data_IF_795304306323
#
_entry.id   IF_795304306323
#
_cell.length_a   1.000
_cell.length_b   1.000
_cell.length_c   1.000
_cell.angle_alpha   90.00
_cell.angle_beta   90.00
_cell.angle_gamma   90.00
#
_symmetry.space_group_name_H-M   'P 1'
#
loop_
_entity.id
_entity.type
_entity.pdbx_description
1 polymer ?
#
# COMPACT_ATOMS: atom_id res chain seq x y z
N UNK A 1 -4.06 33.35 5.62
CA UNK A 1 -3.57 32.49 6.68
C UNK A 1 -3.94 32.54 8.01
N UNK A 2 -3.71 33.92 7.78
CA UNK A 2 -4.35 34.40 9.60
C UNK A 2 -5.61 33.72 10.02
N UNK A 3 -6.78 34.19 8.68
CA UNK A 3 -8.00 33.63 9.26
C UNK A 3 -8.28 32.20 9.32
N UNK A 4 -7.19 31.52 8.82
CA UNK A 4 -7.74 29.89 9.32
C UNK A 4 -6.46 29.44 10.29
N UNK A 5 -5.51 30.44 10.93
CA UNK A 5 -4.92 29.89 11.71
C UNK A 5 -3.31 29.04 11.17
N UNK A 6 -3.13 29.31 10.09
CA UNK A 6 -2.23 28.43 9.42
C UNK A 6 -0.97 29.29 9.86
N UNK A 7 0.46 28.34 10.24
CA UNK A 7 1.43 29.24 10.65
C UNK A 7 1.70 29.26 9.22
N UNK A 8 2.92 27.77 8.42
CA UNK A 8 3.03 28.04 7.49
C UNK A 8 1.99 27.77 5.72
N UNK A 9 2.58 27.94 5.01
CA UNK A 9 2.40 27.25 3.47
C UNK A 9 3.55 26.46 3.11
N UNK A 10 3.30 24.99 2.69
CA UNK A 10 3.68 23.97 1.91
C UNK A 10 3.44 23.19 0.92
N UNK A 11 4.12 23.68 -0.07
CA UNK A 11 4.32 22.82 -1.40
C UNK A 11 5.59 22.27 -2.06
N UNK A 12 5.13 21.45 -3.37
CA UNK A 12 6.32 20.45 -3.82
C UNK A 12 7.42 21.86 -4.14
N UNK A 13 8.30 21.09 -4.95
CA UNK A 13 9.99 21.79 -5.40
C UNK A 13 9.23 22.53 -6.74
N UNK A 14 8.13 21.88 -7.39
CA UNK A 14 8.32 22.57 -8.34
C UNK A 14 7.44 24.07 -8.64
N UNK A 15 8.08 25.06 -9.51
CA UNK A 15 7.91 26.43 -9.81
C UNK A 15 6.26 26.67 -10.56
N UNK A 16 5.78 27.35 -9.49
CA UNK A 16 4.42 28.02 -9.37
C UNK A 16 4.06 29.28 -9.83
N UNK A 17 3.98 29.88 -11.23
CA UNK A 17 3.87 31.23 -11.50
C UNK A 17 2.49 31.39 -11.55
N UNK A 18 1.83 32.53 -11.45
CA UNK A 18 0.95 33.31 -11.08
C UNK A 18 0.60 33.71 -13.03
N UNK A 19 -0.43 34.40 -13.43
CA UNK A 19 -1.10 35.30 -14.98
C UNK A 19 0.55 35.91 -15.69
N UNK A 20 1.21 36.33 -14.40
CA UNK A 20 1.94 37.45 -15.18
C UNK A 20 3.50 36.74 -14.79
N UNK A 21 3.70 35.33 -14.41
CA UNK A 21 4.98 34.81 -14.29
C UNK A 21 5.73 34.84 -13.20
N UNK A 22 5.25 35.51 -12.18
CA UNK A 22 5.30 36.07 -10.75
C UNK A 22 5.27 34.55 -10.34
N UNK A 23 6.29 34.05 -9.37
CA UNK A 23 5.81 33.10 -8.24
C UNK A 23 4.50 33.86 -7.09
N UNK A 24 3.69 32.47 -7.47
CA UNK A 24 2.66 32.34 -6.41
C UNK A 24 2.53 32.73 -4.91
N UNK A 25 3.98 32.05 -4.31
CA UNK A 25 4.25 32.24 -3.46
C UNK A 25 5.06 33.03 -2.89
N UNK A 26 5.51 34.14 -3.20
CA UNK A 26 6.61 35.27 -3.20
C UNK A 26 5.86 36.11 -2.00
N UNK A 27 4.89 36.13 -1.42
CA UNK A 27 4.46 37.16 -0.04
C UNK A 27 4.74 35.97 1.57
N UNK A 28 4.78 34.56 1.18
CA UNK A 28 4.57 33.88 1.66
C UNK A 28 6.45 33.05 2.02
N UNK A 29 6.94 33.11 0.98
CA UNK A 29 8.38 33.30 1.27
C UNK A 29 9.06 34.21 1.57
N UNK A 30 8.49 36.08 1.70
CA UNK A 30 9.20 36.88 1.60
C UNK A 30 8.82 37.07 3.61
N UNK A 31 7.39 36.22 3.98
CA UNK A 31 7.04 36.44 5.48
C UNK A 31 8.11 34.78 6.64
N UNK A 32 8.79 34.27 5.45
CA UNK A 32 9.06 33.40 6.11
C UNK A 32 8.40 32.01 6.74
N UNK A 33 7.27 32.28 5.77
CA UNK A 33 5.85 31.05 6.25
C UNK A 33 5.88 29.90 5.23
N UNK A 34 6.90 29.86 4.43
CA UNK A 34 6.77 28.59 2.98
C UNK A 34 8.23 27.83 3.61
N UNK A 35 7.53 26.56 3.30
CA UNK A 35 8.04 24.87 3.62
C UNK A 35 8.46 24.05 2.33
N UNK A 36 9.15 23.55 1.95
CA UNK A 36 8.95 22.92 0.75
C UNK A 36 9.49 21.71 0.80
N UNK A 37 8.49 20.56 0.31
CA UNK A 37 8.55 19.00 0.88
C UNK A 37 9.02 18.87 -0.64
N UNK A 38 9.94 17.68 -1.10
CA UNK A 38 10.56 17.21 -2.09
C UNK A 38 9.71 15.91 -2.89
N UNK A 39 9.10 16.23 -4.01
CA UNK A 39 8.05 15.63 -4.37
C UNK A 39 8.68 13.86 -4.64
N UNK A 40 7.64 13.33 -4.19
CA UNK A 40 7.59 11.72 -4.18
C UNK A 40 8.86 11.08 -5.17
N UNK A 41 9.89 10.67 -5.67
CA UNK A 41 10.53 9.85 -7.08
C UNK A 41 9.63 9.24 -7.72
N UNK A 42 9.22 8.88 -8.79
CA UNK A 42 8.71 8.06 -9.24
C UNK A 42 7.06 7.75 -9.18
N UNK A 43 6.48 8.75 -8.51
CA UNK A 43 5.29 9.20 -8.51
C UNK A 43 5.04 10.13 -9.52
N UNK A 44 3.82 10.29 -10.24
CA UNK A 44 3.26 11.47 -11.51
C UNK A 44 2.28 11.16 -11.92
N UNK A 45 1.49 11.66 -12.04
CA UNK A 45 0.08 11.77 -12.87
C UNK A 45 0.22 12.05 -13.96
N UNK A 46 0.86 12.69 -14.21
CA UNK A 46 1.37 12.77 -15.92
C UNK A 46 2.01 11.64 -16.47
N UNK A 47 2.85 10.98 -16.05
CA UNK A 47 3.17 9.08 -16.14
C UNK A 47 1.84 8.38 -15.89
N UNK A 48 0.96 8.52 -15.12
CA UNK A 48 -0.07 7.29 -15.64
C UNK A 48 -0.56 8.07 -16.82
N UNK A 49 -1.02 8.78 -17.36
CA UNK A 49 -1.68 9.73 -18.19
C UNK A 49 -0.92 9.18 -19.53
N UNK A 50 0.52 9.58 -19.42
CA UNK A 50 1.35 8.83 -20.63
C UNK A 50 0.77 7.76 -20.66
N UNK A 51 0.78 6.30 -19.76
CA UNK A 51 0.44 4.88 -20.20
C UNK A 51 -0.68 4.83 -20.40
N UNK A 52 -1.47 5.35 -19.79
CA UNK A 52 -3.02 5.21 -20.26
C UNK A 52 -2.75 5.51 -22.04
N UNK A 53 -2.53 6.82 -22.23
CA UNK A 53 -2.04 7.29 -23.84
C UNK A 53 -1.54 6.82 -24.70
N UNK A 54 -0.55 6.49 -23.91
CA UNK A 54 1.06 5.55 -25.12
C UNK A 54 0.41 3.85 -25.22
N UNK A 55 -0.34 3.11 -24.56
CA UNK A 55 -0.34 2.01 -24.28
C UNK A 55 0.75 1.24 -23.77
N UNK A 56 1.83 2.18 -22.76
CA UNK A 56 2.77 1.45 -22.75
C UNK A 56 2.42 0.04 -22.01
N UNK A 57 3.72 -0.89 -21.45
CA UNK A 57 3.74 -2.02 -20.80
C UNK A 57 4.82 -1.76 -20.18
N UNK A 58 5.93 -0.71 -19.99
CA UNK A 58 7.49 -0.61 -19.91
C UNK A 58 7.70 -0.63 -17.98
N UNK A 59 6.20 -0.24 -17.49
CA UNK A 59 6.71 -0.42 -16.07
C UNK A 59 5.77 -1.21 -15.14
N UNK A 60 5.40 -2.52 -16.26
CA UNK A 60 5.19 -3.80 -15.52
C UNK A 60 6.09 -4.56 -14.86
N UNK A 61 6.23 -4.61 -13.95
CA UNK A 61 7.16 -5.70 -12.85
C UNK A 61 6.76 -7.49 -13.19
N UNK A 62 8.11 -7.73 -13.38
CA UNK A 62 7.63 -8.98 -14.03
C UNK A 62 8.31 -9.94 -12.68
N UNK A 63 9.24 -9.44 -12.07
CA UNK A 63 9.85 -10.27 -10.61
C UNK A 63 9.46 -9.36 -9.74
N UNK A 64 9.25 -9.66 -8.92
CA UNK A 64 8.77 -8.77 -7.86
C UNK A 64 9.72 -9.26 -6.92
N UNK A 65 10.28 -9.59 -6.58
CA UNK A 65 11.43 -10.39 -5.62
C UNK A 65 13.06 -9.44 -6.22
N UNK A 66 12.83 -9.96 -7.66
CA UNK A 66 14.33 -9.86 -8.16
C UNK A 66 14.35 -8.04 -8.43
N UNK A 67 13.14 -7.37 -8.19
CA UNK A 67 12.84 -6.13 -8.24
C UNK A 67 13.33 -5.30 -6.99
N UNK A 68 13.13 -5.95 -5.53
CA UNK A 68 13.31 -5.96 -4.07
C UNK A 68 14.54 -6.06 -3.90
N UNK A 69 15.65 -6.85 -4.48
CA UNK A 69 16.57 -7.79 -3.96
C UNK A 69 17.73 -6.73 -5.01
N UNK A 70 17.45 -6.04 -5.91
CA UNK A 70 17.80 -5.25 -6.94
C UNK A 70 18.39 -5.79 -7.97
N UNK A 71 18.32 -6.94 -8.33
CA UNK A 71 18.34 -7.77 -9.20
C UNK A 71 17.88 -7.67 -10.63
N UNK A 72 16.65 -7.12 -10.30
CA UNK A 72 15.98 -6.33 -11.72
C UNK A 72 15.83 -5.14 -11.27
N UNK A 73 15.72 -4.18 -12.81
CA UNK A 73 15.44 -3.25 -13.04
C UNK A 73 16.41 -2.19 -14.13
N UNK A 74 17.29 -1.23 -13.58
CA UNK A 74 18.47 -0.20 -14.47
C UNK A 74 18.95 -1.46 -14.91
N UNK A 75 20.28 -0.98 -16.68
CA UNK A 75 21.07 -1.83 -16.69
C UNK A 75 22.25 -1.42 -15.89
N UNK A 76 22.09 -0.21 -14.88
CA UNK A 76 23.82 0.30 -13.73
C UNK A 76 22.97 -1.20 -12.24
N UNK A 77 23.90 -1.58 -11.94
CA UNK A 77 23.83 -2.71 -10.71
C UNK A 77 23.56 -1.66 -9.35
N UNK A 78 24.17 -0.56 -9.39
CA UNK A 78 24.37 0.38 -8.27
C UNK A 78 22.92 1.39 -8.40
N UNK A 79 22.71 1.87 -9.67
CA UNK A 79 21.48 2.48 -9.50
C UNK A 79 20.05 1.27 -9.09
N UNK A 80 19.73 0.08 -9.36
CA UNK A 80 19.36 -1.13 -9.22
C UNK A 80 18.90 -1.23 -7.80
N UNK A 81 20.36 -1.06 -7.16
CA UNK A 81 20.03 -1.82 -5.50
C UNK A 81 20.02 -0.90 -4.73
N UNK A 82 20.30 0.88 -5.17
CA UNK A 82 19.81 2.25 -4.73
C UNK A 82 17.89 1.89 -4.64
N UNK A 83 17.42 1.84 -6.27
CA UNK A 83 16.42 1.74 -6.14
C UNK A 83 15.25 0.57 -5.37
N UNK A 84 16.38 -0.06 -5.18
CA UNK A 84 15.02 -1.24 -4.22
C UNK A 84 15.38 -0.90 -2.92
N UNK A 85 16.53 -0.63 -3.06
CA UNK A 85 16.64 0.27 -1.42
C UNK A 85 15.50 1.08 -0.58
N UNK A 86 15.63 2.24 -1.27
CA UNK A 86 14.60 3.11 -1.39
C UNK A 86 12.96 2.67 -1.19
N UNK A 87 12.42 1.52 -2.48
CA UNK A 87 11.28 0.95 -2.51
C UNK A 87 11.23 0.29 -1.08
N UNK A 88 12.02 -0.52 -0.93
CA UNK A 88 11.86 -1.04 0.83
C UNK A 88 11.76 -0.13 2.00
N UNK A 89 12.37 0.54 1.72
CA UNK A 89 11.76 1.71 2.71
C UNK A 89 10.55 2.58 2.63
N UNK A 90 10.46 2.65 1.66
CA UNK A 90 9.22 3.29 1.32
C UNK A 90 7.67 2.13 2.09
N UNK A 91 8.07 0.87 1.55
CA UNK A 91 7.33 -0.13 1.78
C UNK A 91 7.26 0.18 3.36
N UNK A 92 8.22 -0.08 4.02
CA UNK A 92 8.47 -0.14 5.81
C UNK A 92 7.38 0.86 6.05
N UNK A 93 7.97 2.43 5.70
CA UNK A 93 7.55 3.62 5.74
C UNK A 93 5.99 3.81 5.89
N UNK A 94 5.11 3.61 4.43
CA UNK A 94 3.56 3.06 4.66
C UNK A 94 3.16 1.75 5.36
N UNK A 95 4.26 0.64 5.91
CA UNK A 95 3.53 -0.15 6.69
C UNK A 95 3.31 0.21 7.92
N UNK A 96 3.68 1.08 8.49
CA UNK A 96 3.33 1.88 9.92
C UNK A 96 1.69 2.45 10.17
N UNK A 97 1.98 1.70 11.43
CA UNK A 97 0.91 2.43 12.20
C UNK A 97 0.49 3.75 12.35
N UNK A 98 -1.09 4.16 13.08
CA UNK A 98 -1.26 5.22 12.50
C UNK A 98 -0.69 6.54 13.22
N UNK A 99 0.89 5.88 14.13
CA UNK A 99 1.73 7.21 14.66
C UNK A 99 2.81 7.50 13.66
N UNK A 100 2.71 6.40 12.41
CA UNK A 100 3.71 6.84 11.75
C UNK A 100 4.77 6.31 12.19
N UNK A 101 5.24 5.78 13.02
CA UNK A 101 6.49 5.19 14.11
C UNK A 101 6.51 3.75 14.32
N UNK A 102 5.87 3.17 14.79
CA UNK A 102 5.99 1.78 14.70
C UNK A 102 5.05 0.96 13.66
N UNK A 103 5.71 -0.50 13.32
CA UNK A 103 5.35 -1.42 12.07
C UNK A 103 3.35 -1.63 12.56
N UNK A 104 2.88 -1.39 11.34
CA UNK A 104 1.24 -1.39 11.55
C UNK A 104 0.87 -2.59 10.60
N UNK A 105 0.92 -2.87 9.02
CA UNK A 105 0.40 -3.84 8.77
C UNK A 105 1.77 -4.82 8.30
N UNK A 106 1.73 -5.79 8.45
CA UNK A 106 3.03 -6.67 7.90
C UNK A 106 2.37 -7.13 6.37
N UNK A 107 3.71 -7.00 5.88
CA UNK A 107 3.61 -6.83 3.95
C UNK A 107 4.54 -8.54 3.90
N UNK A 108 3.85 -9.18 2.63
CA UNK A 108 4.20 -10.40 2.33
C UNK A 108 4.23 -10.22 0.86
N UNK A 109 5.23 -10.89 0.56
CA UNK A 109 5.22 -11.53 -0.98
C UNK A 109 5.24 -12.88 -1.76
N UNK A 110 4.81 -13.63 -2.91
CA UNK A 110 5.09 -15.31 -2.73
C UNK A 110 6.29 -14.70 -3.49
N UNK A 111 7.29 -16.01 -2.87
CA UNK A 111 8.13 -16.48 -3.31
C UNK A 111 8.41 -17.57 -4.09
N UNK A 112 6.96 -18.10 -4.29
CA UNK A 112 6.94 -19.71 -5.74
C UNK A 112 6.49 -20.50 -4.79
N UNK A 113 6.10 -21.71 -5.62
CA UNK A 113 6.16 -22.62 -5.00
C UNK A 113 7.27 -23.62 -5.28
N UNK A 114 7.99 -24.38 -4.26
CA UNK A 114 9.44 -24.86 -4.97
C UNK A 114 8.94 -26.29 -5.62
N UNK A 115 8.49 -25.80 -6.65
CA UNK A 115 8.20 -26.89 -7.81
C UNK A 115 9.28 -27.28 -8.27
N UNK A 116 9.61 -28.32 -7.70
CA UNK A 116 10.45 -29.58 -7.86
C UNK A 116 10.74 -30.63 -8.08
N UNK A 117 9.13 -30.95 -7.60
CA UNK A 117 7.94 -32.07 -8.11
C UNK A 117 6.41 -31.91 -8.06
N UNK A 118 5.88 -31.49 -9.30
CA UNK A 118 4.68 -31.77 -9.96
C UNK A 118 4.53 -33.43 -9.39
N UNK A 119 4.14 -33.86 -7.76
CA UNK A 119 3.71 -34.95 -7.30
C UNK A 119 2.18 -34.76 -6.57
N UNK A 120 1.35 -35.21 -7.16
CA UNK A 120 -0.16 -34.82 -7.33
C UNK A 120 -0.95 -35.04 -5.63
N UNK A 121 -0.03 -35.42 -5.03
CA UNK A 121 -0.33 -35.71 -3.86
C UNK A 121 -0.11 -34.60 -2.54
N UNK A 122 0.56 -33.60 -2.73
CA UNK A 122 0.04 -32.32 -1.17
C UNK A 122 0.92 -31.69 -1.74
N UNK A 123 -0.27 -30.37 -1.64
CA UNK A 123 -0.54 -28.99 -1.74
C UNK A 123 0.98 -28.39 -0.84
N UNK A 124 1.80 -28.38 -0.95
CA UNK A 124 2.87 -27.64 -0.20
C UNK A 124 2.62 -26.06 -0.22
N UNK A 125 1.92 -25.84 0.69
CA UNK A 125 1.83 -23.93 1.36
C UNK A 125 2.97 -23.50 0.72
N UNK A 126 2.14 -22.58 -0.54
CA UNK A 126 3.28 -21.79 -0.83
C UNK A 126 4.25 -20.88 0.15
N UNK A 127 5.58 -20.80 -0.40
CA UNK A 127 6.28 -19.58 0.54
C UNK A 127 6.06 -18.34 0.47
N UNK A 128 5.47 -17.51 1.56
CA UNK A 128 5.35 -16.70 1.81
C UNK A 128 6.82 -15.84 1.59
N UNK A 129 7.12 -14.17 1.60
CA UNK A 129 8.74 -13.84 2.40
C UNK A 129 7.96 -12.71 2.87
N UNK A 130 8.83 -12.39 4.03
CA UNK A 130 8.24 -11.16 4.70
C UNK A 130 8.70 -10.09 4.70
N UNK A 131 8.53 -8.55 4.09
CA UNK A 131 8.95 -7.65 3.40
C UNK A 131 8.60 -7.04 4.89
N UNK A 132 7.85 -6.65 5.42
CA UNK A 132 7.94 -5.63 6.38
C UNK A 132 6.99 -6.20 7.67
N UNK A 133 7.43 -6.23 8.37
CA UNK A 133 6.52 -6.80 10.32
C UNK A 133 5.75 -6.03 10.05
N UNK A 134 5.03 -6.46 11.39
CA UNK A 134 3.58 -5.43 11.89
C UNK A 134 2.78 -6.38 12.25
N UNK A 135 1.62 -6.22 12.86
CA UNK A 135 0.59 -6.43 14.17
C UNK A 135 0.00 -7.73 13.52
N UNK A 136 0.37 -8.86 14.03
CA UNK A 136 -0.46 -10.13 13.81
C UNK A 136 -2.03 -10.09 13.76
N UNK A 137 -2.68 -10.94 13.30
CA UNK A 137 -3.76 -10.96 14.15
C UNK A 137 -4.26 -11.71 15.16
N UNK A 138 -4.88 -11.23 15.94
CA UNK A 138 -5.04 -11.63 17.58
C UNK A 138 -6.33 -12.47 18.05
N UNK A 139 -6.03 -13.55 18.78
CA UNK A 139 -6.85 -14.25 19.14
C UNK A 139 -8.59 -14.08 18.73
N UNK A 140 -8.82 -14.93 18.49
CA UNK A 140 -10.70 -14.81 18.16
C UNK A 140 -11.03 -13.99 17.04
N UNK A 141 -9.69 -13.04 15.96
CA UNK A 141 -10.50 -12.33 15.23
C UNK A 141 -10.88 -13.29 13.94
N UNK A 142 -11.72 -13.19 12.88
CA UNK A 142 -11.54 -13.82 11.81
C UNK A 142 -10.93 -13.92 11.31
N UNK A 143 -10.02 -14.04 10.19
CA UNK A 143 -9.38 -13.50 8.94
C UNK A 143 -10.01 -13.66 7.58
N UNK A 144 -9.86 -12.48 6.91
CA UNK A 144 -10.85 -12.14 6.13
C UNK A 144 -9.80 -12.00 4.92
N UNK A 145 -9.96 -12.57 4.07
CA UNK A 145 -8.81 -12.32 2.11
C UNK A 145 -9.74 -11.69 1.57
N UNK A 146 -9.09 -10.43 1.03
CA UNK A 146 -9.69 -9.82 -0.35
C UNK A 146 -8.67 -9.45 -1.33
N UNK A 147 -9.12 -10.03 -2.08
CA UNK A 147 -8.08 -9.77 -3.49
C UNK A 147 -8.83 -8.76 -4.34
N UNK A 148 -7.73 -8.75 -5.05
CA UNK A 148 -8.13 -7.43 -6.58
C UNK A 148 -6.90 -6.97 -7.39
N UNK A 149 -7.06 -6.21 -8.24
CA UNK A 149 -6.08 -5.55 -8.85
C UNK A 149 -5.91 -4.09 -8.28
N UNK A 150 -6.48 -3.43 -7.66
CA UNK A 150 -6.60 -1.93 -6.95
C UNK A 150 -6.12 -1.05 -8.05
N UNK A 151 -6.13 -1.03 -9.43
CA UNK A 151 -5.63 -0.44 -10.31
C UNK A 151 -6.41 1.02 -9.95
N UNK A 152 -4.91 2.13 -10.16
CA UNK A 152 -6.05 3.65 -10.22
C UNK A 152 -6.57 3.45 -9.13
N UNK A 153 -6.18 3.51 -7.64
CA UNK A 153 -6.56 3.24 -6.39
C UNK A 153 -7.57 4.53 -5.91
N UNK A 154 -8.78 4.51 -5.88
CA UNK A 154 -9.83 5.73 -5.97
C UNK A 154 -11.03 5.44 -4.58
N UNK A 155 -11.70 6.39 -4.50
CA UNK A 155 -12.36 6.49 -3.31
C UNK A 155 -13.50 5.05 -3.38
N UNK A 156 -13.85 3.96 -4.48
CA UNK A 156 -14.60 2.82 -4.65
C UNK A 156 -13.89 1.96 -4.12
N UNK A 157 -12.17 1.48 -4.25
CA UNK A 157 -11.92 1.06 -3.33
C UNK A 157 -11.68 0.98 -1.90
N UNK A 158 -11.41 2.03 -1.51
CA UNK A 158 -11.72 2.24 -0.09
C UNK A 158 -13.11 2.43 0.32
N UNK A 159 -14.22 2.04 -0.39
CA UNK A 159 -15.54 2.35 0.47
C UNK A 159 -15.33 0.47 0.35
N UNK A 160 -15.07 -0.32 -1.09
CA UNK A 160 -15.30 -1.91 -0.41
C UNK A 160 -14.34 -2.12 0.58
N UNK A 161 -13.28 -1.92 0.89
CA UNK A 161 -12.41 -2.29 2.03
C UNK A 161 -13.54 -1.72 3.44
N UNK A 162 -13.51 -0.96 3.37
CA UNK A 162 -14.59 0.02 4.02
C UNK A 162 -16.23 -0.85 4.58
N UNK A 163 -16.55 -1.30 3.98
CA UNK A 163 -17.73 -2.16 3.60
C UNK A 163 -17.42 -3.80 3.96
N UNK A 164 -16.06 -4.25 3.95
CA UNK A 164 -16.22 -5.52 4.08
C UNK A 164 -15.60 -5.37 5.66
N UNK A 165 -15.15 -4.30 6.13
CA UNK A 165 -14.86 -4.19 8.01
C UNK A 165 -16.45 -3.94 8.44
N UNK A 166 -17.37 -3.20 7.93
CA UNK A 166 -18.62 -2.83 8.28
C UNK A 166 -19.64 -4.23 8.46
N UNK A 167 -19.31 -4.97 7.06
CA UNK A 167 -20.14 -6.09 7.64
C UNK A 167 -19.73 -6.64 8.42
N UNK A 168 -17.97 -7.50 8.85
CA UNK A 168 -17.30 -7.76 10.10
C UNK A 168 -17.73 -7.71 11.14
N UNK A 169 -18.21 -6.02 11.58
CA UNK A 169 -18.34 -5.44 12.60
C UNK A 169 -19.98 -5.60 12.88
N UNK A 170 -20.91 -5.84 12.30
CA UNK A 170 -22.34 -6.37 12.43
C UNK A 170 -21.98 -7.90 13.00
N UNK A 171 -21.21 -8.64 12.11
CA UNK A 171 -21.56 -10.08 12.48
C UNK A 171 -20.76 -10.44 13.86
N UNK A 172 -19.57 -9.37 14.15
CA UNK A 172 -19.24 -9.03 15.68
C UNK A 172 -20.04 -8.66 16.52
N UNK A 173 -20.56 -7.95 16.42
CA UNK A 173 -22.15 -7.96 17.13
C UNK A 173 -22.96 -8.87 17.50
N UNK A 174 -23.05 -9.55 16.23
CA UNK A 174 -24.58 -10.29 16.91
C UNK A 174 -23.84 -12.04 17.23
N UNK A 175 -22.27 -11.82 17.56
CA UNK A 175 -21.48 -12.96 17.94
C UNK A 175 -21.26 -12.53 19.92
N UNK A 176 -21.98 -11.41 19.90
CA UNK A 176 -21.00 -10.58 21.35
C UNK A 176 -20.20 -10.35 21.37
N UNK A 177 -19.22 -9.95 20.04
CA UNK A 177 -17.87 -9.41 20.23
C UNK A 177 -17.68 -7.96 21.16
N UNK A 178 -18.79 -6.74 21.23
CA UNK A 178 -18.56 -5.73 21.59
C UNK A 178 -19.44 -5.84 22.97
N UNK A 179 -19.63 -7.20 23.78
CA UNK A 179 -20.47 -7.11 25.23
C UNK A 179 -19.53 -6.71 26.30
N UNK A 180 -19.24 -6.33 26.96
CA UNK A 180 -18.39 -5.43 28.26
C UNK A 180 -17.65 -6.60 28.67
N UNK A 181 -18.39 -7.63 28.99
CA UNK A 181 -17.53 -8.95 29.52
C UNK A 181 -16.12 -9.82 28.61
N UNK A 182 -16.74 -9.48 26.97
CA UNK A 182 -15.68 -10.10 26.29
C UNK A 182 -14.78 -8.88 25.66
N UNK A 183 -14.76 -8.04 26.13
CA UNK A 183 -14.27 -6.69 26.12
C UNK A 183 -13.33 -6.65 27.33
N UNK A 184 -13.28 -6.54 28.26
CA UNK A 184 -12.59 -6.76 29.35
C UNK A 184 -11.43 -7.69 29.99
N UNK A 185 -12.34 -9.09 29.04
CA UNK A 185 -11.40 -9.97 29.20
C UNK A 185 -10.16 -10.21 27.67
N UNK A 186 -10.76 -9.21 26.59
CA UNK A 186 -9.55 -9.04 26.09
C UNK A 186 -8.28 -7.91 26.64
N UNK A 187 -9.05 -6.95 27.11
CA UNK A 187 -8.32 -6.37 27.77
C UNK A 187 -7.27 -6.66 28.81
N UNK A 188 -7.78 -7.85 29.94
CA UNK A 188 -7.08 -8.12 30.72
C UNK A 188 -5.91 -9.43 29.95
N UNK A 189 -6.35 -10.19 29.31
CA UNK A 189 -5.38 -10.90 28.64
C UNK A 189 -4.86 -10.52 27.52
N UNK A 190 -4.97 -9.75 26.75
CA UNK A 190 -4.08 -8.98 25.82
C UNK A 190 -3.96 -7.79 26.02
N UNK A 191 -4.10 -6.91 27.16
CA UNK A 191 -3.59 -5.15 27.35
C UNK A 191 -4.10 -4.42 26.25
N UNK A 192 -4.94 -5.19 25.31
CA UNK A 192 -6.13 -4.06 24.14
C UNK A 192 -7.04 -4.54 24.27
N UNK A 193 -8.00 -3.72 23.57
CA UNK A 193 -8.95 -4.53 22.90
C UNK A 193 -8.84 -3.88 21.28
N UNK A 194 -9.83 -4.72 20.31
CA UNK A 194 -9.37 -5.57 19.01
C UNK A 194 -10.42 -5.25 18.29
N UNK A 195 -10.75 -5.02 17.33
CA UNK A 195 -11.73 -5.63 16.33
C UNK A 195 -11.90 -6.86 15.77
N UNK A 196 -13.39 -7.45 15.43
CA UNK A 196 -13.60 -8.95 15.36
C UNK A 196 -12.90 -9.60 14.21
N UNK A 197 -12.13 -8.50 13.57
CA UNK A 197 -11.94 -9.54 12.27
C UNK A 197 -10.14 -8.81 11.81
N UNK A 198 -9.64 -9.26 11.20
CA UNK A 198 -7.91 -8.80 10.47
C UNK A 198 -7.81 -9.40 9.12
N UNK A 199 -8.15 -8.04 8.35
CA UNK A 199 -8.56 -7.81 6.92
C UNK A 199 -7.00 -7.75 6.14
N UNK A 200 -6.83 -9.09 4.95
CA UNK A 200 -5.55 -8.93 4.71
C UNK A 200 -6.16 -8.72 3.22
N UNK A 201 -5.25 -7.86 2.42
CA UNK A 201 -5.55 -7.64 1.12
C UNK A 201 -4.46 -8.11 0.54
N UNK A 202 -5.11 -8.95 -0.46
CA UNK A 202 -4.41 -9.48 -1.55
C UNK A 202 -4.13 -8.93 -2.96
N UNK A 203 -3.03 -8.52 -3.79
CA UNK A 203 -2.91 -7.69 -4.37
C UNK A 203 -2.07 -8.37 -5.87
N UNK A 204 -2.67 -8.42 -7.19
CA UNK A 204 -2.15 -9.56 -7.84
C UNK A 204 -1.24 -8.86 -8.57
N UNK A 205 -0.59 -9.42 -9.53
CA UNK A 205 0.32 -9.20 -10.30
C UNK A 205 0.41 -8.54 -11.50
N UNK A 206 0.99 -8.00 -11.70
CA UNK A 206 0.57 -7.11 -13.55
C UNK A 206 0.79 -8.09 -14.65
N UNK A 207 1.48 -9.45 -14.68
CA UNK A 207 1.06 -9.98 -15.82
C UNK A 207 -0.40 -10.86 -15.78
N UNK A 208 -1.26 -11.11 -13.95
CA UNK A 208 -2.24 -11.92 -13.81
C UNK A 208 -3.06 -10.84 -14.45
N UNK A 209 -3.20 -9.50 -14.01
CA UNK A 209 -3.92 -8.09 -14.58
C UNK A 209 -4.01 -7.81 -15.76
N UNK A 210 -3.14 -7.97 -16.66
CA UNK A 210 -3.22 -7.50 -17.92
C UNK A 210 -3.38 -9.25 -18.80
N UNK A 211 -3.39 -10.03 -18.05
CA UNK A 211 -4.12 -11.54 -18.80
C UNK A 211 -5.54 -10.79 -18.39
N UNK A 212 -6.04 -10.73 -17.58
CA UNK A 212 -7.51 -10.72 -17.66
C UNK A 212 -8.28 -9.27 -18.11
N UNK A 213 -7.56 -8.15 -18.25
CA UNK A 213 -8.14 -6.73 -18.68
C UNK A 213 -7.58 -6.65 -19.66
N UNK A 214 -6.73 -7.01 -20.48
CA UNK A 214 -5.61 -6.87 -21.76
C UNK A 214 -5.02 -5.49 -21.64
N UNK A 215 -5.30 -5.21 -23.00
CA UNK A 215 -4.34 -3.04 -23.08
C UNK A 215 -3.06 -3.34 -22.39
N UNK A 216 -2.88 -2.22 -21.60
CA UNK A 216 -1.84 -1.96 -20.74
C UNK A 216 -2.29 -2.04 -19.35
N UNK A 217 -3.10 -2.37 -19.06
CA UNK A 217 -3.69 -2.64 -17.71
C UNK A 217 -2.67 -3.84 -17.25
N UNK A 218 -2.28 -3.38 -15.42
CA UNK A 218 -2.79 -2.36 -14.84
C UNK A 218 -2.04 -1.28 -15.34
N UNK A 219 -2.40 -0.31 -14.78
CA UNK A 219 -1.78 0.97 -15.53
C UNK A 219 -0.66 1.65 -14.30
N UNK A 220 -1.20 1.41 -12.92
CA UNK A 220 -0.12 1.27 -11.68
C UNK A 220 0.65 -0.34 -11.62
N UNK A 221 1.88 -0.42 -11.37
CA UNK A 221 2.27 -1.23 -11.89
C UNK A 221 1.96 -1.82 -9.73
N UNK A 222 2.79 -3.28 -9.57
CA UNK A 222 2.18 -4.02 -8.45
C UNK A 222 2.58 -3.47 -7.00
N UNK A 223 3.70 -2.39 -6.61
CA UNK A 223 4.41 -1.49 -5.67
C UNK A 223 3.46 -0.43 -5.80
N UNK A 224 2.93 0.39 -6.89
CA UNK A 224 2.53 1.80 -6.87
C UNK A 224 0.72 1.27 -6.45
N UNK A 225 0.19 0.19 -6.59
CA UNK A 225 -0.83 -0.07 -6.09
C UNK A 225 -0.78 -0.74 -4.41
N UNK A 226 0.33 -1.43 -4.33
CA UNK A 226 0.32 -1.67 -2.96
C UNK A 226 0.72 -0.96 -2.24
N UNK A 227 1.51 -0.05 -2.39
CA UNK A 227 1.13 1.16 -1.70
C UNK A 227 -0.20 2.33 -1.06
N UNK A 228 -0.72 2.36 -2.17
CA UNK A 228 -2.21 2.72 -1.97
C UNK A 228 -3.06 2.24 -0.85
N UNK A 229 -2.86 0.77 -1.11
CA UNK A 229 -4.01 -0.02 -0.17
C UNK A 229 -3.04 -0.02 1.01
N UNK A 230 -1.53 0.01 1.38
CA UNK A 230 -1.03 0.03 2.58
C UNK A 230 -1.59 1.58 3.10
N UNK A 231 -1.44 2.65 2.68
CA UNK A 231 -2.18 4.07 3.21
C UNK A 231 -3.60 3.73 3.39
N UNK A 232 -4.30 2.88 2.98
CA UNK A 232 -5.62 3.13 2.93
C UNK A 232 -6.06 2.74 4.32
N UNK A 233 -5.01 1.93 5.56
CA UNK A 233 -5.15 1.87 6.25
C UNK A 233 -6.71 0.92 6.93
N UNK A 234 -7.56 0.60 6.36
CA UNK A 234 -8.39 0.37 6.37
C UNK A 234 -8.18 -1.25 6.25
N UNK A 235 -7.36 -1.99 5.58
CA UNK A 235 -6.71 -3.67 6.01
C UNK A 235 -5.57 -3.50 6.69
N UNK A 236 -5.86 -4.74 7.19
CA UNK A 236 -4.56 -5.17 8.67
C UNK A 236 -3.33 -5.71 7.94
N UNK A 237 -3.71 -6.06 7.01
CA UNK A 237 -2.12 -6.94 6.44
C UNK A 237 -2.14 -6.83 4.72
N UNK A 238 -1.05 -6.47 4.28
CA UNK A 238 -0.82 -6.45 2.56
C UNK A 238 -0.29 -7.78 2.27
N UNK A 239 -0.70 -8.79 1.33
CA UNK A 239 -0.12 -10.03 0.58
C UNK A 239 -0.33 -9.18 -1.30
N UNK A 240 1.03 -9.13 -1.54
CA UNK A 240 1.54 -9.18 -2.54
C UNK A 240 1.68 -9.97 -3.38
N UNK A 241 1.66 -9.78 -4.73
CA UNK A 241 1.55 -11.45 -5.82
C UNK A 241 0.60 -12.29 -5.53
N UNK A 242 -0.83 -12.00 -5.81
CA UNK A 242 -1.56 -13.11 -5.64
C UNK A 242 -2.04 -13.53 -6.92
N UNK A 243 -2.32 -14.91 -7.06
CA UNK A 243 -2.91 -15.59 -8.30
C UNK A 243 -3.21 -15.04 -9.24
#
# INVERSE_FOLDING_TARGET
MSHYGCKYVVHGDDITSDSNGDDCYRFVKAAGRFRVVKRTPGISTTDLVGRMLLCTKGHFVKNVKGTLTGEEGSVNQEERRSAAANLMQRIRDYATDETGLQPGSPVWIWAGSNSAKLDNTTEEPGLFETISGGKPSRPGQRIIYVDGGFDLFSSGHIEFLRQVLAREDREGRQRGWYDPAMKEKRLREYGEDYGPAYVIAGIHDDGVINHWKGFNYPIMNIFERGLCVLQCRVSHATLCQCW
#
